data_IF_913976976383
#
_entry.id   IF_913976976383
#
_cell.length_a   1.000
_cell.length_b   1.000
_cell.length_c   1.000
_cell.angle_alpha   90.00
_cell.angle_beta   90.00
_cell.angle_gamma   90.00
#
_symmetry.space_group_name_H-M   'P 1'
#
loop_
_entity.id
_entity.type
_entity.pdbx_description
1 polymer ?
#
# COMPACT_ATOMS: atom_id res chain seq x y z
N UNK A 1 -12.15 12.98 -0.95
CA UNK A 1 -13.14 13.62 -0.44
C UNK A 1 -14.32 12.74 -0.13
N UNK A 2 -14.40 11.81 -0.73
CA UNK A 2 -16.02 11.17 -0.94
C UNK A 2 -16.07 10.07 0.61
N UNK A 3 -15.04 9.99 1.36
CA UNK A 3 -14.92 9.01 2.29
C UNK A 3 -15.20 10.11 3.52
N UNK A 4 -14.32 11.49 3.22
CA UNK A 4 -14.60 12.18 4.12
C UNK A 4 -16.21 12.71 4.81
N UNK A 5 -16.78 12.78 3.49
CA UNK A 5 -18.62 13.18 3.52
C UNK A 5 -19.30 12.15 3.92
N UNK A 6 -18.85 10.80 3.85
CA UNK A 6 -18.95 9.43 4.55
C UNK A 6 -18.87 9.31 5.85
N UNK A 7 -18.52 10.55 6.79
CA UNK A 7 -18.15 10.56 8.26
C UNK A 7 -16.85 10.34 8.65
N UNK A 8 -15.78 9.07 7.86
CA UNK A 8 -14.70 8.56 7.90
C UNK A 8 -13.76 9.75 7.96
N UNK A 9 -13.12 10.03 8.74
CA UNK A 9 -11.67 10.76 9.27
C UNK A 9 -10.51 9.87 9.08
N UNK A 10 -10.34 9.59 7.29
CA UNK A 10 -9.18 8.93 7.23
C UNK A 10 -7.68 9.60 6.84
N UNK A 11 -6.65 9.78 7.70
CA UNK A 11 -5.68 10.06 7.43
C UNK A 11 -4.91 9.97 5.99
N UNK A 12 -5.18 10.66 5.13
CA UNK A 12 -4.06 10.66 4.22
C UNK A 12 -2.50 9.88 4.05
N UNK A 13 -1.86 9.30 3.16
CA UNK A 13 -1.06 8.34 3.24
C UNK A 13 0.13 9.06 3.82
N UNK A 14 0.11 10.57 3.32
CA UNK A 14 1.34 11.51 3.43
C UNK A 14 1.29 11.86 5.22
N UNK A 15 0.19 12.21 5.32
CA UNK A 15 0.25 12.02 6.91
C UNK A 15 0.04 10.88 7.79
N UNK A 16 0.17 9.68 7.42
CA UNK A 16 -0.01 8.14 8.05
C UNK A 16 1.87 8.04 8.41
N UNK A 17 2.07 7.36 9.57
CA UNK A 17 3.82 6.93 9.42
C UNK A 17 3.64 6.00 8.81
N UNK A 18 4.80 5.66 8.46
CA UNK A 18 5.97 4.92 7.78
C UNK A 18 5.57 3.02 7.81
N UNK A 19 5.27 3.24 9.17
CA UNK A 19 4.71 1.41 9.09
C UNK A 19 3.42 1.30 8.67
N UNK A 20 2.08 2.39 8.89
CA UNK A 20 0.79 2.07 8.52
C UNK A 20 0.60 2.53 6.87
N UNK A 21 1.89 3.11 6.08
CA UNK A 21 1.83 3.30 4.93
C UNK A 21 2.47 1.81 4.64
N UNK A 22 3.61 1.60 4.27
CA UNK A 22 3.92 0.27 4.13
C UNK A 22 2.64 -0.60 4.78
N UNK A 23 2.22 -1.06 5.50
CA UNK A 23 1.43 -1.95 5.76
C UNK A 23 0.28 -1.71 4.97
N UNK A 24 -0.46 -0.85 4.82
CA UNK A 24 -1.46 -0.13 3.63
C UNK A 24 -1.05 -0.46 2.49
N UNK A 25 0.11 -0.07 2.07
CA UNK A 25 0.27 -0.98 0.51
C UNK A 25 0.36 -2.18 0.16
N UNK A 26 1.01 -3.09 0.73
CA UNK A 26 1.28 -4.00 1.09
C UNK A 26 0.33 -5.27 1.10
N UNK A 27 -0.89 -4.60 1.87
CA UNK A 27 -2.39 -5.42 2.06
C UNK A 27 -3.05 -4.97 0.68
N UNK A 28 -2.85 -3.87 0.36
CA UNK A 28 -3.60 -3.38 -0.99
C UNK A 28 -3.00 -3.95 -2.64
N UNK A 29 -1.59 -4.16 -2.80
CA UNK A 29 -0.99 -4.81 -3.51
C UNK A 29 -0.42 -6.32 -4.03
N UNK A 30 -0.50 -6.67 -2.83
CA UNK A 30 -0.11 -8.29 -2.55
C UNK A 30 -1.37 -8.74 -3.14
N UNK A 31 -2.53 -8.98 -2.71
CA UNK A 31 -3.88 -9.79 -3.09
C UNK A 31 -4.03 -9.38 -4.94
N UNK A 32 -3.90 -8.02 -5.36
CA UNK A 32 -3.80 -7.56 -6.56
C UNK A 32 -2.86 -8.67 -7.51
N UNK A 33 -1.42 -8.24 -6.88
CA UNK A 33 -0.47 -9.08 -8.00
C UNK A 33 -0.49 -10.71 -7.52
N UNK A 34 -1.23 -11.27 -6.30
CA UNK A 34 -1.29 -12.75 -6.32
C UNK A 34 -2.54 -13.03 -7.50
N UNK A 35 -4.08 -11.95 -7.49
CA UNK A 35 -4.55 -12.45 -8.57
C UNK A 35 -4.09 -12.58 -9.93
N UNK A 36 -3.34 -11.15 -10.36
CA UNK A 36 -2.92 -11.36 -11.48
C UNK A 36 -1.65 -12.63 -11.94
N UNK A 37 -0.93 -13.35 -11.13
CA UNK A 37 -0.22 -14.44 -11.08
C UNK A 37 -1.40 -15.75 -11.23
N UNK A 38 -2.48 -15.62 -10.63
CA UNK A 38 -3.54 -16.64 -10.44
C UNK A 38 -4.31 -16.79 -11.96
N UNK A 39 -4.27 -15.65 -12.77
CA UNK A 39 -4.82 -15.41 -14.06
C UNK A 39 -3.86 -15.75 -15.21
N UNK A 40 -2.38 -15.49 -15.09
CA UNK A 40 -1.63 -15.31 -16.11
C UNK A 40 -0.49 -16.78 -15.85
N UNK A 41 -0.08 -17.01 -14.69
CA UNK A 41 1.19 -17.74 -14.51
C UNK A 41 0.37 -19.15 -14.15
N UNK A 42 -1.07 -19.45 -13.74
CA UNK A 42 -1.11 -20.72 -13.45
C UNK A 42 -1.41 -21.63 -14.56
N UNK A 43 -1.70 -21.07 -15.83
CA UNK A 43 -1.70 -21.71 -17.15
C UNK A 43 -0.44 -21.96 -17.46
N UNK A 44 -0.21 -21.93 -17.05
CA UNK A 44 1.43 -22.30 -18.27
C UNK A 44 2.35 -23.00 -17.29
N UNK A 45 2.69 -23.09 -16.10
CA UNK A 45 4.11 -23.16 -15.37
C UNK A 45 3.90 -24.15 -13.98
N UNK A 46 2.57 -24.85 -13.58
CA UNK A 46 2.31 -25.56 -12.76
C UNK A 46 2.90 -25.34 -11.33
N UNK A 47 3.09 -23.70 -11.06
CA UNK A 47 3.85 -23.21 -9.96
C UNK A 47 2.89 -23.35 -9.16
N UNK A 48 3.35 -24.00 -7.64
CA UNK A 48 2.40 -24.53 -6.06
C UNK A 48 1.88 -23.19 -5.62
N UNK A 49 0.95 -23.01 -5.16
CA UNK A 49 0.31 -21.78 -4.74
C UNK A 49 1.03 -21.38 -3.48
N UNK A 50 1.80 -21.76 -3.15
CA UNK A 50 2.58 -21.37 -1.91
C UNK A 50 3.61 -20.74 -2.34
N UNK A 51 4.03 -20.85 -3.37
CA UNK A 51 5.33 -20.19 -4.61
C UNK A 51 4.56 -18.80 -4.75
N UNK A 52 3.38 -19.05 -5.61
CA UNK A 52 3.47 -17.97 -5.92
C UNK A 52 2.66 -16.54 -4.91
N UNK A 53 2.51 -17.00 -3.66
CA UNK A 53 2.22 -16.47 -2.21
C UNK A 53 3.65 -15.63 -1.71
N UNK A 54 4.48 -16.15 -1.81
CA UNK A 54 5.82 -15.73 -1.53
C UNK A 54 6.22 -14.71 -2.59
N UNK A 55 6.25 -15.46 -3.82
CA UNK A 55 6.21 -14.35 -4.73
C UNK A 55 6.14 -12.75 -4.37
N UNK A 56 4.49 -13.08 -4.61
CA UNK A 56 3.66 -12.20 -4.34
C UNK A 56 3.67 -11.10 -3.16
N UNK A 57 4.20 -11.88 -1.96
CA UNK A 57 4.30 -11.09 -0.83
C UNK A 57 5.76 -10.27 -0.68
N UNK A 58 6.66 -11.00 -1.86
CA UNK A 58 7.87 -10.06 -1.56
C UNK A 58 8.05 -8.85 -2.66
N UNK A 59 7.19 -8.96 -3.60
CA UNK A 59 6.94 -8.23 -4.49
C UNK A 59 6.09 -6.89 -3.99
N UNK A 60 5.05 -7.55 -3.50
CA UNK A 60 4.18 -6.12 -2.33
C UNK A 60 5.03 -5.75 -1.47
N UNK A 61 5.74 -6.27 -0.50
CA UNK A 61 7.11 -5.70 0.47
C UNK A 61 8.11 -4.75 0.06
N UNK A 62 8.40 -5.11 -1.46
CA UNK A 62 9.17 -4.00 -1.90
C UNK A 62 8.65 -3.27 -2.12
N UNK A 63 7.23 -3.09 -3.01
CA UNK A 63 6.74 -2.08 -3.23
C UNK A 63 6.27 -1.52 -2.47
N UNK A 64 5.56 -1.76 -1.49
CA UNK A 64 5.66 -1.26 -0.26
C UNK A 64 6.42 -0.47 0.94
N UNK A 65 7.90 -0.88 1.07
CA UNK A 65 8.84 -0.24 1.58
C UNK A 65 9.07 1.19 0.34
N UNK A 66 9.09 0.71 -0.98
CA UNK A 66 9.37 1.77 -1.82
C UNK A 66 7.95 3.31 -1.72
N UNK A 67 7.37 2.76 -1.51
CA UNK A 67 6.08 3.98 -1.36
C UNK A 67 5.84 4.50 -0.21
N UNK A 68 6.73 3.63 0.70
CA UNK A 68 6.81 4.29 2.23
C UNK A 68 7.53 5.46 2.32
N UNK A 69 9.06 4.91 1.85
CA UNK A 69 9.77 5.60 1.80
C UNK A 69 9.49 7.02 0.76
N UNK A 70 9.02 6.69 -0.78
CA UNK A 70 8.60 8.16 -0.81
C UNK A 70 6.90 8.59 -0.36
N UNK A 71 6.57 8.16 0.26
CA UNK A 71 5.59 8.87 1.55
C UNK A 71 6.51 9.75 2.03
N UNK A 72 7.11 9.25 3.20
CA UNK A 72 7.91 9.96 4.07
C UNK A 72 8.82 11.20 3.84
N UNK A 73 9.22 11.19 2.25
CA UNK A 73 10.46 11.73 1.99
C UNK A 73 9.50 13.01 1.43
N UNK A 74 8.57 12.77 0.54
CA UNK A 74 7.51 13.74 -0.06
C UNK A 74 6.60 14.54 1.27
N UNK A 75 6.33 13.86 2.03
CA UNK A 75 5.81 14.73 3.89
C UNK A 75 6.80 15.24 3.97
N UNK A 76 7.78 15.35 4.13
CA UNK A 76 9.19 16.22 4.50
C UNK A 76 8.95 17.37 3.76
N UNK A 77 9.06 17.02 2.29
CA UNK A 77 9.28 17.95 1.21
C UNK A 77 8.44 19.56 1.39
N UNK A 78 6.87 18.55 1.46
CA UNK A 78 5.66 19.07 1.36
C UNK A 78 5.54 20.39 2.64
N UNK A 79 6.37 20.16 3.57
CA UNK A 79 5.93 20.89 4.98
C UNK A 79 4.37 21.24 5.74
N UNK A 80 3.95 19.47 5.12
CA UNK A 80 2.45 19.41 5.58
C UNK A 80 2.41 20.17 7.31
N UNK A 81 1.17 21.15 7.17
CA UNK A 81 0.49 21.16 8.03
C UNK A 81 0.04 19.96 8.97
N UNK A 82 0.12 20.27 10.39
CA UNK A 82 -0.27 18.62 10.91
C UNK A 82 -2.09 18.08 10.63
N UNK A 83 -1.98 16.99 10.37
CA UNK A 83 -3.39 16.82 9.89
C UNK A 83 -4.41 16.98 10.65
N UNK A 84 -4.29 17.11 12.35
CA UNK A 84 -4.96 17.29 13.31
C UNK A 84 -5.97 18.64 13.38
N UNK A 85 -4.70 19.71 12.70
CA UNK A 85 -5.20 20.91 12.96
C UNK A 85 -5.80 21.63 11.48
N UNK A 86 -5.94 20.72 10.51
CA UNK A 86 -6.72 20.79 9.43
C UNK A 86 -8.21 20.26 9.79
N UNK A 87 -8.66 20.06 10.53
CA UNK A 87 -9.95 19.40 11.49
C UNK A 87 -10.80 20.69 11.93
N UNK A 88 -10.22 22.03 11.75
CA UNK A 88 -11.32 22.85 12.32
C UNK A 88 -12.24 23.38 10.90
#
# INVERSE_FOLDING_TARGET
>A
RLLRKLGFRIRPPYYQGFFLNFVFCLAYVAPIWWGFEWFFEWNEIGISMLEAAYKSLQCGALFGLLMSIFYAIRSKQLNLTDWDLLGE
#
